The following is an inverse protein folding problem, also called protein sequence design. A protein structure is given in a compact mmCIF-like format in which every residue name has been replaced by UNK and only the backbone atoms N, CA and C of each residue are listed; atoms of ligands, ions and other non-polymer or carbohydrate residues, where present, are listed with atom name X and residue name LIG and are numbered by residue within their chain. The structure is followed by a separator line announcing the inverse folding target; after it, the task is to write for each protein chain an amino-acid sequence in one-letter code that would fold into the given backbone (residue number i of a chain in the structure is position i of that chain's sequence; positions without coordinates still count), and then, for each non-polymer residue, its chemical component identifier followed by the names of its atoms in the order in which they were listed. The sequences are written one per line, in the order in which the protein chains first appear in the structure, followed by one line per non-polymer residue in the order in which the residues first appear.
data_IF_489410090191
#
_entry.id   IF_489410090191
#
_cell.length_a   1.000
_cell.length_b   1.000
_cell.length_c   1.000
_cell.angle_alpha   90.00
_cell.angle_beta   90.00
_cell.angle_gamma   90.00
#
_symmetry.space_group_name_H-M   'P 1'
#
loop_
_entity.id
_entity.type
_entity.pdbx_description
1 polymer ?
#
# COMPACT_ATOMS: atom_id res chain seq x y z
N UNK A 1 54.33 26.80 4.14
CA UNK A 1 53.25 25.29 4.55
C UNK A 1 52.77 26.28 5.68
N UNK A 2 51.40 26.29 5.40
CA UNK A 2 50.83 25.65 6.55
C UNK A 2 48.82 25.87 5.70
N UNK A 3 48.29 24.84 5.89
CA UNK A 3 47.27 24.26 4.69
C UNK A 3 46.11 24.37 5.96
N UNK A 4 45.15 25.20 5.93
CA UNK A 4 43.89 24.94 7.20
C UNK A 4 42.69 25.32 6.38
N UNK A 5 41.88 24.39 5.49
CA UNK A 5 40.46 24.77 4.96
C UNK A 5 39.28 24.98 6.30
N UNK A 6 39.01 26.47 6.17
CA UNK A 6 38.25 26.41 7.12
C UNK A 6 36.98 24.88 6.61
N UNK A 7 36.76 24.11 7.81
CA UNK A 7 35.54 23.11 7.59
C UNK A 7 34.61 24.00 8.88
N UNK A 8 33.54 24.33 8.18
CA UNK A 8 32.33 24.68 8.73
C UNK A 8 31.29 23.84 9.77
N UNK A 9 31.64 22.92 10.05
CA UNK A 9 30.41 22.02 10.28
C UNK A 9 31.11 21.22 11.63
N UNK A 10 31.02 21.01 12.74
CA UNK A 10 31.50 19.70 13.96
C UNK A 10 30.96 18.42 13.27
N UNK A 11 31.83 17.80 12.74
CA UNK A 11 31.53 16.04 12.30
C UNK A 11 32.22 15.78 13.77
N UNK A 12 30.99 14.71 14.19
CA UNK A 12 31.01 13.36 15.55
C UNK A 12 31.85 12.82 14.95
N UNK A 13 32.99 12.64 15.88
CA UNK A 13 34.10 11.71 15.63
C UNK A 13 33.99 10.07 16.09
N UNK A 14 32.83 9.39 16.38
CA UNK A 14 32.41 8.36 16.95
C UNK A 14 31.78 7.59 15.39
N UNK A 15 30.67 7.96 14.38
CA UNK A 15 29.93 7.75 13.38
C UNK A 15 29.88 8.57 11.50
N UNK A 16 30.86 9.37 11.91
CA UNK A 16 31.13 10.10 10.53
C UNK A 16 29.80 10.93 9.94
N UNK A 17 28.63 11.20 10.65
CA UNK A 17 27.54 11.32 10.56
C UNK A 17 27.64 12.95 10.71
N UNK A 18 26.88 13.61 9.95
CA UNK A 18 26.65 15.29 10.40
C UNK A 18 25.50 15.86 11.12
N UNK A 19 25.22 15.67 12.02
CA UNK A 19 24.55 16.34 13.23
C UNK A 19 23.13 16.74 12.73
N UNK A 20 22.87 17.31 11.50
CA UNK A 20 21.93 17.63 10.47
C UNK A 20 20.83 16.06 9.99
N UNK A 21 21.57 15.16 10.45
CA UNK A 21 21.16 13.89 10.50
C UNK A 21 19.84 13.57 11.76
N UNK A 22 19.93 13.96 13.02
CA UNK A 22 19.57 13.61 13.79
C UNK A 22 18.30 14.31 14.02
N UNK A 23 17.40 15.05 13.04
CA UNK A 23 16.30 15.61 12.93
C UNK A 23 15.39 14.56 11.75
N UNK A 24 15.55 13.76 12.11
CA UNK A 24 14.03 12.81 11.71
C UNK A 24 12.75 12.88 10.84
N UNK A 25 13.94 13.73 9.80
CA UNK A 25 13.04 13.32 8.76
C UNK A 25 14.39 12.80 7.71
N UNK A 26 14.45 11.69 7.37
CA UNK A 26 15.60 11.42 6.12
C UNK A 26 15.28 12.00 4.75
N UNK A 27 16.06 12.46 4.32
CA UNK A 27 16.26 13.26 2.90
C UNK A 27 15.05 12.49 2.12
N UNK A 28 14.98 11.15 1.83
CA UNK A 28 13.89 10.55 1.07
C UNK A 28 12.20 10.91 1.88
N UNK A 29 11.91 11.19 2.98
CA UNK A 29 10.45 11.53 3.12
C UNK A 29 10.93 13.23 3.06
N UNK A 30 11.46 13.58 2.84
CA UNK A 30 11.54 15.54 2.36
C UNK A 30 11.05 15.48 0.96
N UNK A 31 12.01 14.73 0.17
CA UNK A 31 11.71 14.92 -1.23
C UNK A 31 10.15 13.78 -1.62
N UNK A 32 9.88 12.75 -0.77
CA UNK A 32 8.59 12.44 -1.16
C UNK A 32 7.38 13.47 -0.77
N UNK A 33 7.37 14.44 0.48
CA UNK A 33 6.18 15.47 0.55
C UNK A 33 6.18 16.74 -0.26
N UNK A 34 7.90 17.01 -0.73
CA UNK A 34 7.82 17.95 -2.03
C UNK A 34 7.21 17.31 -3.24
N UNK A 35 7.00 16.11 -3.46
CA UNK A 35 6.98 15.26 -5.18
C UNK A 35 5.32 15.21 -4.75
N UNK A 36 5.10 15.10 -3.40
CA UNK A 36 3.56 14.99 -3.11
C UNK A 36 2.85 16.61 -3.11
N UNK A 37 3.49 17.53 -2.91
CA UNK A 37 3.17 19.07 -2.92
C UNK A 37 2.73 19.49 -4.28
N UNK A 38 4.00 18.82 -5.13
CA UNK A 38 4.09 19.39 -6.85
C UNK A 38 3.30 18.63 -7.48
N UNK A 39 2.71 17.55 -7.05
CA UNK A 39 1.71 16.37 -7.55
C UNK A 39 2.75 16.02 -8.71
N UNK A 40 3.77 15.78 -8.20
CA UNK A 40 4.82 15.10 -9.27
C UNK A 40 4.76 13.84 -9.01
N UNK A 41 4.20 12.81 -9.88
CA UNK A 41 4.14 11.07 -10.19
C UNK A 41 5.32 10.85 -10.16
N UNK A 42 6.32 11.10 -10.85
CA UNK A 42 7.39 9.92 -11.24
C UNK A 42 8.51 10.85 -9.83
N UNK A 43 8.21 11.64 -9.53
CA UNK A 43 8.72 12.36 -8.46
C UNK A 43 8.57 11.33 -7.08
N UNK A 44 7.39 11.15 -6.41
CA UNK A 44 6.54 10.53 -5.68
C UNK A 44 7.18 8.96 -5.61
N UNK A 45 7.27 8.23 -7.15
CA UNK A 45 7.51 7.17 -7.28
C UNK A 45 8.62 6.63 -7.36
N UNK A 46 9.85 7.94 -7.83
CA UNK A 46 11.66 7.77 -7.51
C UNK A 46 11.77 7.54 -6.05
N UNK A 47 11.66 8.37 -5.04
CA UNK A 47 11.20 8.69 -3.84
C UNK A 47 10.83 7.50 -3.06
N UNK A 48 9.67 6.75 -2.98
CA UNK A 48 9.58 5.53 -2.75
C UNK A 48 9.78 4.41 -2.65
N UNK A 49 10.52 4.28 -4.61
CA UNK A 49 11.82 3.19 -4.56
C UNK A 49 13.25 3.51 -4.14
N UNK A 50 13.38 5.00 -3.76
CA UNK A 50 14.36 5.14 -2.71
C UNK A 50 14.36 4.78 -1.63
N UNK A 51 13.35 4.68 -0.87
CA UNK A 51 12.86 4.58 0.62
C UNK A 51 12.83 3.10 1.08
N UNK A 52 13.75 3.07 2.61
CA UNK A 52 13.58 2.08 2.61
C UNK A 52 12.10 1.90 3.26
N UNK A 53 11.30 2.66 3.61
CA UNK A 53 9.94 2.89 4.12
C UNK A 53 8.63 2.32 2.98
N UNK A 54 9.33 2.05 1.41
CA UNK A 54 8.31 2.64 0.56
C UNK A 54 7.15 1.30 0.42
N UNK A 55 7.51 0.18 0.48
CA UNK A 55 7.09 -0.95 0.48
C UNK A 55 5.90 -0.70 1.58
N UNK A 56 6.27 -0.43 2.75
CA UNK A 56 4.99 0.43 3.99
C UNK A 56 4.05 0.80 3.43
N UNK A 57 4.38 2.43 2.75
CA UNK A 57 3.81 2.82 2.44
C UNK A 57 2.77 2.92 1.54
N UNK A 58 3.53 1.98 0.31
CA UNK A 58 2.35 1.49 -1.15
C UNK A 58 1.10 0.68 -0.25
N UNK A 59 1.49 -0.40 1.27
CA UNK A 59 0.70 -1.24 1.71
C UNK A 59 -0.13 -0.45 2.19
N UNK A 60 0.13 0.93 3.17
CA UNK A 60 -0.80 1.62 3.91
C UNK A 60 -1.66 2.32 2.76
N UNK A 61 -1.23 3.14 1.41
CA UNK A 61 -2.10 3.54 0.25
C UNK A 61 -3.35 2.38 -0.35
N UNK A 62 -2.68 0.65 -0.39
CA UNK A 62 -3.77 -0.18 -0.72
C UNK A 62 -4.25 -0.37 0.20
N UNK A 63 -3.95 -0.41 1.33
CA UNK A 63 -5.10 -0.16 2.82
C UNK A 63 -6.05 0.50 2.39
N UNK A 64 -5.74 1.86 2.54
CA UNK A 64 -6.65 2.87 2.42
C UNK A 64 -7.75 2.69 0.91
N UNK A 65 -6.79 2.37 -0.49
CA UNK A 65 -8.53 2.59 -0.98
C UNK A 65 -8.99 1.05 -1.09
N UNK A 66 -9.00 -0.27 -0.26
CA UNK A 66 -9.25 -1.15 0.04
C UNK A 66 -10.26 -0.99 0.87
N UNK A 67 -9.93 0.46 2.09
CA UNK A 67 -11.24 0.89 3.19
C UNK A 67 -12.47 1.73 2.31
N UNK A 68 -11.68 2.02 1.05
CA UNK A 68 -13.41 3.01 0.33
C UNK A 68 -13.72 2.60 -0.65
N UNK A 69 -13.22 1.56 -1.25
CA UNK A 69 -13.62 0.70 -2.15
C UNK A 69 -14.24 -0.42 -2.04
N UNK A 70 -13.90 -1.12 -0.90
CA UNK A 70 -14.70 -2.50 -0.73
C UNK A 70 -15.95 -2.44 -0.41
N UNK A 71 -16.90 -1.36 0.49
CA UNK A 71 -17.99 -0.91 0.66
C UNK A 71 -19.00 -1.54 -0.34
N UNK A 72 -18.05 -0.98 -2.15
CA UNK A 72 -19.04 -0.25 -2.79
C UNK A 72 -19.70 -1.86 -3.42
N UNK A 73 -18.79 -2.89 -3.67
CA UNK A 73 -18.40 -3.82 -4.18
C UNK A 73 -18.61 -5.36 -3.19
N UNK A 74 -19.41 -5.58 -2.09
CA UNK A 74 -19.24 -6.77 -0.93
C UNK A 74 -20.55 -6.31 -0.92
N UNK A 75 -20.91 -7.67 0.21
CA UNK A 75 -22.36 -7.83 0.51
C UNK A 75 -22.28 -6.98 2.38
N UNK A 76 -23.48 -6.29 2.22
CA UNK A 76 -23.46 -6.01 3.49
C UNK A 76 -23.94 -7.01 4.29
N UNK A 77 -22.97 -7.04 5.79
CA UNK A 77 -23.03 -8.09 6.66
C UNK A 77 -22.04 -8.49 7.95
N UNK A 78 -20.78 -7.71 7.71
CA UNK A 78 -19.72 -8.08 8.63
C UNK A 78 -18.78 -7.35 9.06
N UNK A 79 -18.83 -5.63 9.16
CA UNK A 79 -17.98 -4.70 9.40
C UNK A 79 -16.22 -5.07 10.02
N UNK A 80 -16.11 -6.15 10.63
CA UNK A 80 -15.12 -7.19 11.41
C UNK A 80 -14.67 -7.87 9.95
N UNK A 81 -14.90 -8.33 9.39
CA UNK A 81 -14.71 -9.08 8.37
C UNK A 81 -13.51 -7.76 7.22
N UNK A 82 -14.38 -6.56 6.52
CA UNK A 82 -13.81 -5.61 6.15
C UNK A 82 -12.76 -5.14 6.41
N UNK A 83 -12.73 -4.85 7.95
CA UNK A 83 -11.24 -4.72 8.20
C UNK A 83 -9.94 -5.66 8.41
N UNK A 84 -10.53 -7.20 8.83
CA UNK A 84 -9.84 -8.05 8.46
C UNK A 84 -9.04 -8.03 6.65
N UNK A 85 -9.81 -8.10 5.91
CA UNK A 85 -9.18 -7.93 4.69
C UNK A 85 -8.72 -6.79 4.45
N UNK A 86 -9.11 -5.50 4.64
CA UNK A 86 -8.65 -4.35 4.24
C UNK A 86 -7.07 -4.37 5.42
N UNK A 87 -7.07 -4.95 6.68
CA UNK A 87 -5.29 -5.37 7.25
C UNK A 87 -4.91 -6.37 6.23
N UNK A 88 -5.39 -7.10 5.87
CA UNK A 88 -4.53 -7.78 5.40
C UNK A 88 -4.10 -7.68 3.60
N UNK A 89 -5.11 -6.85 3.06
CA UNK A 89 -3.96 -6.03 2.22
C UNK A 89 -3.36 -5.38 2.20
N UNK A 90 -2.98 -4.56 3.02
CA UNK A 90 -2.52 -3.42 4.09
C UNK A 90 -0.95 -4.15 4.12
N UNK A 91 -1.45 -5.30 5.02
CA UNK A 91 0.31 -6.04 5.23
C UNK A 91 0.66 -7.06 4.90
N UNK A 92 -0.23 -7.36 2.91
CA UNK A 92 0.52 -8.17 2.24
C UNK A 92 1.19 -7.27 1.28
N UNK A 93 0.89 -5.92 1.27
CA UNK A 93 1.97 -5.09 0.57
C UNK A 93 2.74 -4.54 1.60
N UNK A 94 2.85 -4.23 2.82
CA UNK A 94 3.76 -3.83 3.31
C UNK A 94 5.02 -4.60 3.81
N UNK A 95 5.05 -6.03 3.55
CA UNK A 95 5.92 -7.03 4.17
C UNK A 95 6.69 -7.10 2.66
N UNK A 96 6.47 -6.49 1.83
CA UNK A 96 7.01 -6.96 0.71
C UNK A 96 8.67 -6.34 0.95
N UNK A 97 9.69 -7.03 -0.06
CA UNK A 97 11.00 -6.03 0.16
C UNK A 97 10.96 -5.02 -1.16
N UNK A 98 10.49 -4.81 -2.04
CA UNK A 98 10.50 -3.92 -2.68
C UNK A 98 8.86 -3.13 -3.67
N UNK A 99 9.06 -1.50 -3.20
CA UNK A 99 8.03 -1.41 -3.63
C UNK A 99 7.37 -1.92 -5.41
N UNK A 100 7.56 -2.22 -6.44
CA UNK A 100 7.28 -2.96 -7.04
C UNK A 100 6.41 -4.25 -7.16
N UNK A 101 6.70 -4.90 -5.65
CA UNK A 101 6.51 -6.31 -5.54
C UNK A 101 5.51 -5.75 -4.37
N UNK A 102 5.23 -4.86 -3.71
CA UNK A 102 4.27 -4.36 -2.90
C UNK A 102 3.20 -4.19 -3.99
N UNK A 103 3.31 -3.50 -4.84
CA UNK A 103 1.93 -2.99 -5.86
C UNK A 103 1.54 -4.24 -6.38
N UNK A 104 2.35 -5.23 -6.62
CA UNK A 104 2.22 -6.26 -7.43
C UNK A 104 1.65 -7.16 -6.73
N UNK A 105 2.21 -7.92 -5.68
CA UNK A 105 1.44 -8.58 -4.68
C UNK A 105 0.15 -8.06 -3.96
N UNK A 106 0.46 -6.87 -3.21
CA UNK A 106 -0.89 -5.95 -2.77
C UNK A 106 -1.62 -6.00 -3.13
N UNK A 107 -1.55 -5.48 -4.94
CA UNK A 107 -2.62 -5.41 -5.57
C UNK A 107 -3.26 -6.42 -6.04
N UNK A 108 -2.42 -7.81 -6.45
CA UNK A 108 -3.74 -8.87 -6.64
C UNK A 108 -4.14 -9.34 -5.36
N UNK A 109 -3.72 -9.23 -3.87
CA UNK A 109 -4.71 -9.16 -2.61
C UNK A 109 -5.70 -8.00 -2.86
N UNK A 110 -5.66 -7.17 -3.33
CA UNK A 110 -6.80 -6.10 -3.50
C UNK A 110 -7.92 -6.72 -4.30
N UNK A 111 -7.29 -6.78 -5.49
CA UNK A 111 -8.01 -7.97 -6.25
C UNK A 111 -9.07 -8.88 -5.92
N UNK A 112 -8.07 -9.54 -5.28
CA UNK A 112 -8.96 -10.36 -4.53
C UNK A 112 -10.20 -10.35 -3.30
N UNK A 113 -9.69 -9.33 -2.97
CA UNK A 113 -10.17 -8.91 -1.55
C UNK A 113 -12.23 -8.93 -1.50
N UNK A 114 -12.72 -8.80 -2.64
CA UNK A 114 -14.29 -8.83 -2.89
C UNK A 114 -14.45 -10.29 -2.80
N UNK A 115 -13.96 -10.71 -3.68
CA UNK A 115 -13.82 -12.73 -3.64
C UNK A 115 -14.00 -13.28 -1.92
N UNK A 116 -13.05 -12.56 -1.35
CA UNK A 116 -12.68 -13.44 -0.16
C UNK A 116 -14.02 -13.05 0.83
N UNK A 117 -14.70 -11.75 0.46
CA UNK A 117 -16.03 -11.16 1.89
C UNK A 117 -16.87 -11.88 1.15
N UNK A 118 -17.22 -12.00 0.00
CA UNK A 118 -18.19 -13.05 -0.70
C UNK A 118 -18.33 -14.49 -0.16
N UNK A 119 -17.25 -15.18 0.22
CA UNK A 119 -16.91 -16.44 0.49
C UNK A 119 -17.54 -16.46 1.71
N UNK A 120 -16.56 -15.41 2.75
CA UNK A 120 -17.02 -15.29 4.01
C UNK A 120 -18.25 -15.04 4.36
N UNK A 121 -19.21 -14.36 3.53
CA UNK A 121 -20.74 -14.25 3.99
C UNK A 121 -21.34 -15.46 3.12
N UNK A 122 -21.19 -16.23 2.18
CA UNK A 122 -21.43 -17.59 2.38
C UNK A 122 -21.30 -18.26 3.40
N UNK A 123 -19.90 -18.59 3.81
CA UNK A 123 -19.84 -19.58 5.16
C UNK A 123 -20.44 -19.07 6.42
N UNK A 124 -20.01 -17.70 6.56
CA UNK A 124 -20.98 -17.23 7.45
C UNK A 124 -22.80 -17.96 7.69
N UNK A 125 -23.53 -17.13 6.41
CA UNK A 125 -24.40 -17.47 6.35
C UNK A 125 -25.08 -19.09 6.22
N UNK A 126 -24.13 -19.96 6.00
CA UNK A 126 -24.22 -20.91 6.27
C UNK A 126 -24.33 -21.66 7.76
N UNK A 127 -23.07 -21.30 8.20
CA UNK A 127 -22.83 -21.19 9.43
C UNK A 127 -23.75 -21.53 10.32
N UNK A 128 -24.30 -19.90 10.30
CA UNK A 128 -25.32 -19.95 11.12
C UNK A 128 -26.68 -20.12 11.11
N UNK A 129 -27.22 -20.40 9.77
CA UNK A 129 -28.27 -20.13 8.97
C UNK A 129 -28.76 -21.39 8.36
N UNK A 130 -27.70 -22.39 7.93
CA UNK A 130 -27.74 -23.72 6.87
C UNK A 130 -28.11 -23.47 6.36
N UNK A 131 -28.32 -21.98 5.47
CA UNK A 131 -29.15 -21.83 4.13
C UNK A 131 -27.92 -20.99 3.08
N UNK A 132 -27.26 -21.76 2.38
CA UNK A 132 -26.68 -20.99 1.32
C UNK A 132 -27.73 -19.78 0.65
N UNK A 133 -27.97 -18.36 0.10
CA UNK A 133 -28.58 -17.94 -0.55
C UNK A 133 -27.70 -16.94 -1.60
N UNK A 134 -27.10 -17.69 -2.25
CA UNK A 134 -26.24 -16.30 -3.03
C UNK A 134 -26.38 -17.05 -4.10
N UNK A 135 -26.35 -16.18 -5.47
CA UNK A 135 -26.64 -16.31 -6.40
C UNK A 135 -25.81 -15.63 -7.28
N UNK A 136 -25.29 -16.28 -8.79
CA UNK A 136 -23.89 -15.89 -9.66
C UNK A 136 -23.91 -14.42 -9.98
N UNK A 137 -24.82 -13.76 -9.49
CA UNK A 137 -24.89 -12.31 -10.10
C UNK A 137 -24.22 -11.55 -8.48
N UNK A 138 -24.13 -11.95 -7.60
CA UNK A 138 -23.22 -11.45 -6.55
C UNK A 138 -21.68 -11.59 -7.19
N UNK A 139 -21.46 -12.29 -7.81
CA UNK A 139 -19.47 -12.22 -8.18
C UNK A 139 -19.59 -11.45 -9.53
N UNK A 140 -20.78 -10.61 -10.15
CA UNK A 140 -19.97 -9.78 -11.00
C UNK A 140 -19.28 -8.24 -11.18
N UNK A 141 -20.06 -7.68 -9.86
CA UNK A 141 -19.40 -6.59 -9.06
C UNK A 141 -17.87 -7.12 -8.75
N UNK A 142 -17.30 -8.19 -7.63
CA UNK A 142 -16.05 -8.49 -7.90
C UNK A 142 -15.00 -8.69 -9.20
N UNK A 143 -16.08 -9.35 -9.74
CA UNK A 143 -15.14 -9.51 -10.97
C UNK A 143 -15.07 -8.14 -11.82
N UNK A 144 -15.35 -7.36 -11.86
CA UNK A 144 -15.61 -5.90 -12.40
C UNK A 144 -14.48 -5.53 -11.70
N UNK A 145 -14.83 -4.99 -10.37
CA UNK A 145 -13.50 -4.83 -9.59
C UNK A 145 -11.98 -5.12 -9.70
N UNK A 146 -11.98 -6.80 -9.90
CA UNK A 146 -10.50 -7.08 -9.74
C UNK A 146 -10.55 -6.86 -11.27
N UNK A 147 -10.67 -6.85 -12.76
CA UNK A 147 -10.44 -6.50 -13.50
C UNK A 147 -9.73 -5.11 -13.69
N UNK A 148 -10.51 -4.24 -12.98
CA UNK A 148 -9.85 -3.13 -12.73
C UNK A 148 -8.66 -2.76 -12.23
N UNK A 149 -8.57 -3.24 -10.98
CA UNK A 149 -7.80 -3.54 -10.21
C UNK A 149 -6.70 -4.25 -10.92
N UNK A 150 -6.30 -5.24 -11.73
CA UNK A 150 -5.65 -5.23 -12.42
C UNK A 150 -5.30 -4.75 -13.61
N UNK A 151 -5.97 -3.89 -14.37
CA UNK A 151 -5.75 -3.62 -15.35
C UNK A 151 -5.36 -2.06 -14.60
N UNK A 152 -5.41 -1.26 -14.01
CA UNK A 152 -4.04 -0.86 -13.29
C UNK A 152 -3.08 -1.03 -12.82
N UNK A 153 -2.54 -2.07 -12.21
CA UNK A 153 -1.58 -2.95 -12.24
C UNK A 153 -0.70 -2.83 -13.37
N UNK A 154 -1.66 -3.60 -14.27
CA UNK A 154 -0.80 -3.58 -15.72
C UNK A 154 -0.56 -2.56 -16.49
N UNK A 155 -0.64 -1.75 -16.41
CA UNK A 155 -0.71 -0.08 -16.95
C UNK A 155 0.08 0.51 -16.60
N UNK A 156 0.24 0.39 -15.00
CA UNK A 156 1.57 0.30 -14.14
C UNK A 156 2.94 0.49 -14.73
N UNK A 157 2.34 -0.51 -14.60
CA UNK A 157 4.07 -1.74 -15.53
C UNK A 157 4.19 -1.47 -17.03
N UNK A 158 3.62 -1.01 -17.63
CA UNK A 158 3.93 -0.24 -18.59
C UNK A 158 4.83 1.16 -18.89
N UNK A 159 4.59 2.07 -18.05
CA UNK A 159 5.02 3.14 -17.95
C UNK A 159 6.67 2.40 -17.04
#
# INVERSE_FOLDING_TARGET
MHCGRDFDSPVDAGTGSTILDAGGGSQTTSDLEAALNAGDLDGIQNALTQSDSGPRLVGFALGAVALFTLPIVSPPGVPLSYILVVAGVAGIGATQSTVDAALRTGGKALALAPFLLVFIDVFLSYLFSGLVTTSATTLVGPAIYAGLVMYGIRWYRRR
#
